data_IF_808110065722
#
_entry.id   IF_808110065722
#
_cell.length_a   1.000
_cell.length_b   1.000
_cell.length_c   1.000
_cell.angle_alpha   90.00
_cell.angle_beta   90.00
_cell.angle_gamma   90.00
#
_symmetry.space_group_name_H-M   'P 1'
#
loop_
_entity.id
_entity.type
_entity.pdbx_description
1 polymer ?
#
# COMPACT_ATOMS: atom_id res chain seq x y z
N UNK A 1 -19.04 5.80 9.24
CA UNK A 1 -18.56 6.39 8.51
C UNK A 1 -17.39 5.86 7.44
N UNK A 2 -17.11 4.94 6.93
CA UNK A 2 -15.62 4.64 6.02
C UNK A 2 -15.56 5.78 5.72
N UNK A 3 -14.15 6.35 5.52
CA UNK A 3 -13.35 7.17 5.16
C UNK A 3 -12.47 7.75 4.43
N UNK A 4 -12.75 6.18 3.31
CA UNK A 4 -11.65 5.62 2.38
C UNK A 4 -11.62 6.28 1.05
N UNK A 5 -12.11 7.11 0.93
CA UNK A 5 -12.27 8.14 0.22
C UNK A 5 -11.31 9.82 0.44
N UNK A 6 -11.33 9.93 1.71
CA UNK A 6 -10.11 11.15 2.28
C UNK A 6 -9.25 10.99 1.23
N UNK A 7 -8.52 11.61 0.79
CA UNK A 7 -7.28 12.08 0.44
C UNK A 7 -5.64 11.80 1.32
N UNK A 8 -4.92 11.10 0.97
CA UNK A 8 -3.40 10.56 1.72
C UNK A 8 -3.00 12.18 2.25
N UNK A 9 -2.73 12.12 2.94
CA UNK A 9 -1.51 13.86 3.46
C UNK A 9 0.11 13.40 2.50
N UNK A 10 0.33 14.47 1.76
CA UNK A 10 1.68 14.41 1.26
C UNK A 10 2.49 13.31 2.57
N UNK A 11 2.58 13.54 3.84
CA UNK A 11 3.46 13.32 4.62
C UNK A 11 3.28 11.16 4.49
N UNK A 12 1.83 10.97 4.52
CA UNK A 12 1.76 9.33 4.06
C UNK A 12 2.12 9.00 3.00
N UNK A 13 2.22 9.88 2.23
CA UNK A 13 2.67 9.48 0.25
C UNK A 13 4.47 9.43 0.30
N UNK A 14 4.70 10.48 1.35
CA UNK A 14 6.44 10.68 1.49
C UNK A 14 6.72 9.24 2.31
N UNK A 15 6.21 8.97 3.49
CA UNK A 15 6.68 7.86 4.02
C UNK A 15 6.43 6.65 3.70
N UNK A 16 5.97 6.26 2.56
CA UNK A 16 5.86 5.12 1.87
C UNK A 16 7.30 4.97 0.87
N UNK A 17 7.36 6.33 0.42
CA UNK A 17 8.57 6.37 -0.49
C UNK A 17 9.48 6.19 0.29
N UNK A 18 9.96 6.62 1.52
CA UNK A 18 10.91 6.54 2.62
C UNK A 18 11.37 5.01 2.68
N UNK A 19 9.89 4.35 3.17
CA UNK A 19 9.82 2.96 3.23
C UNK A 19 10.58 2.12 2.38
N UNK A 20 10.45 2.57 0.91
CA UNK A 20 11.11 1.85 -0.34
C UNK A 20 12.46 1.71 0.09
N UNK A 21 13.07 2.75 0.50
CA UNK A 21 14.23 2.98 -0.25
C UNK A 21 14.65 2.99 1.70
N UNK A 22 14.87 2.77 2.69
CA UNK A 22 15.26 2.77 3.69
C UNK A 22 16.00 1.23 4.26
N UNK A 23 17.25 1.73 4.51
CA UNK A 23 18.40 0.51 4.45
C UNK A 23 18.56 0.31 6.07
N UNK A 24 18.19 1.32 6.84
CA UNK A 24 18.41 1.83 8.66
C UNK A 24 16.94 0.65 9.26
N UNK A 25 16.93 0.56 9.66
CA UNK A 25 16.08 -0.96 10.65
C UNK A 25 15.05 0.20 11.47
N UNK A 26 15.85 0.93 11.95
CA UNK A 26 15.56 1.66 13.04
C UNK A 26 14.30 3.28 12.34
N UNK A 27 15.37 3.48 11.47
CA UNK A 27 14.16 4.41 10.83
C UNK A 27 12.90 3.72 9.93
N UNK A 28 13.09 2.33 9.05
CA UNK A 28 11.80 1.75 8.93
C UNK A 28 10.75 1.91 9.82
N UNK A 29 11.04 1.07 11.27
CA UNK A 29 10.42 1.04 12.03
C UNK A 29 9.76 2.01 12.73
N UNK A 30 10.14 3.49 12.89
CA UNK A 30 9.94 4.39 13.25
C UNK A 30 8.51 4.77 11.92
N UNK A 31 9.02 4.80 11.01
CA UNK A 31 8.64 5.14 9.15
C UNK A 31 6.71 4.38 9.82
N UNK A 32 7.22 2.71 9.80
CA UNK A 32 5.68 2.15 10.16
C UNK A 32 5.04 2.19 11.09
N UNK A 33 5.52 2.59 12.29
CA UNK A 33 4.49 3.18 13.27
C UNK A 33 4.13 4.53 13.13
N UNK A 34 4.73 5.30 12.32
CA UNK A 34 3.76 6.67 12.41
C UNK A 34 2.50 6.03 11.13
N UNK A 35 2.85 5.20 10.26
CA UNK A 35 2.02 5.09 9.28
C UNK A 35 0.96 4.61 9.67
N UNK A 36 0.85 3.49 10.47
CA UNK A 36 -0.15 2.68 11.40
C UNK A 36 -0.54 3.33 12.18
N UNK A 37 -0.33 4.75 12.97
CA UNK A 37 -0.96 5.45 14.12
C UNK A 37 -1.65 6.34 12.81
N UNK A 38 -1.48 6.77 11.88
CA UNK A 38 -2.33 7.54 10.69
C UNK A 38 -3.41 6.80 9.86
N UNK A 39 -3.12 5.65 9.31
CA UNK A 39 -4.28 4.47 9.00
C UNK A 39 -5.33 4.50 10.31
N UNK A 40 -4.85 3.73 11.56
CA UNK A 40 -5.91 3.66 12.75
C UNK A 40 -6.54 4.60 12.81
N UNK A 41 -6.02 5.89 13.19
CA UNK A 41 -6.92 7.01 13.56
C UNK A 41 -7.76 7.54 12.21
N UNK A 42 -7.81 7.07 11.03
CA UNK A 42 -8.80 7.31 9.71
C UNK A 42 -9.57 6.67 9.81
N UNK A 43 -10.39 5.74 10.43
CA UNK A 43 -11.82 5.08 10.85
C UNK A 43 -12.15 4.64 9.66
N UNK A 44 -10.84 4.12 8.40
CA UNK A 44 -10.91 3.34 7.09
C UNK A 44 -11.88 1.52 7.12
N UNK A 45 -11.96 1.38 8.05
CA UNK A 45 -12.04 0.13 8.62
C UNK A 45 -10.64 -0.86 8.46
N UNK A 46 -10.69 -2.01 8.91
CA UNK A 46 -9.55 -3.31 9.00
C UNK A 46 -8.83 -3.15 7.97
N UNK A 47 -7.55 -1.99 7.26
CA UNK A 47 -7.13 -2.54 6.20
C UNK A 47 -6.14 -3.65 6.53
N UNK A 48 -5.52 -4.43 5.66
CA UNK A 48 -4.87 -5.77 5.09
C UNK A 48 -3.44 -5.72 4.96
N UNK A 49 -3.44 -4.70 4.13
CA UNK A 49 -2.12 -4.24 3.57
C UNK A 49 -1.83 -3.27 2.41
N UNK A 50 -1.27 -2.87 1.76
CA UNK A 50 -0.76 -2.48 0.63
C UNK A 50 0.15 -2.78 -0.56
N UNK A 51 -0.30 -2.75 -1.76
CA UNK A 51 0.30 -3.87 -2.77
C UNK A 51 0.66 -2.54 -3.86
N UNK A 52 2.23 -2.19 -4.25
CA UNK A 52 2.44 -0.98 -4.29
C UNK A 52 3.62 -1.70 -5.68
N UNK A 53 4.22 -0.98 -6.71
CA UNK A 53 5.09 -1.33 -7.37
C UNK A 53 6.41 -1.33 -7.24
N UNK A 54 7.42 -2.23 -7.41
CA UNK A 54 8.72 -2.05 -6.57
C UNK A 54 9.70 -1.67 -8.07
N UNK A 55 10.42 -0.92 -6.73
CA UNK A 55 11.77 0.01 -7.17
C UNK A 55 12.85 -0.58 -7.49
N UNK A 56 13.40 -1.85 -6.56
CA UNK A 56 14.70 -2.60 -6.65
C UNK A 56 15.58 -2.97 -7.70
N UNK A 57 14.09 -3.03 -8.74
CA UNK A 57 14.56 -2.95 -10.84
C UNK A 57 14.29 -4.90 -10.60
N UNK A 58 14.83 -5.31 -12.05
CA UNK A 58 14.94 -6.82 -12.53
C UNK A 58 15.26 -7.69 -11.61
N UNK A 59 14.76 -8.43 -10.84
CA UNK A 59 13.34 -9.27 -11.68
C UNK A 59 11.87 -8.90 -10.51
N UNK A 60 12.05 -7.44 -10.08
CA UNK A 60 11.20 -7.58 -9.04
C UNK A 60 10.34 -6.39 -9.48
N UNK A 61 8.90 -6.71 -9.56
CA UNK A 61 7.93 -5.77 -10.20
C UNK A 61 6.94 -5.12 -9.16
N UNK A 62 6.52 -5.95 -7.88
CA UNK A 62 5.43 -5.31 -7.20
C UNK A 62 5.93 -5.74 -5.72
N UNK A 63 5.82 -5.55 -4.44
CA UNK A 63 5.83 -5.71 -3.37
C UNK A 63 4.62 -5.57 -2.24
N UNK A 64 4.37 -6.23 -1.36
CA UNK A 64 3.43 -6.53 -0.28
C UNK A 64 3.79 -6.00 0.78
N UNK A 65 3.36 -4.87 1.24
CA UNK A 65 3.16 -4.64 2.74
C UNK A 65 2.08 -4.93 3.58
N UNK A 66 2.18 -5.60 4.80
CA UNK A 66 1.15 -6.16 5.90
C UNK A 66 1.05 -4.91 6.73
N UNK A 67 -0.04 -5.18 7.68
CA UNK A 67 -0.63 -4.12 8.64
C UNK A 67 -0.11 -3.05 9.38
N UNK A 68 1.60 -3.62 9.61
CA UNK A 68 2.58 -3.13 10.35
C UNK A 68 3.58 -2.52 9.41
N UNK A 69 3.14 -2.28 8.02
CA UNK A 69 3.94 -1.72 7.01
C UNK A 69 5.68 -2.27 6.80
N UNK A 70 5.62 -3.71 6.82
CA UNK A 70 6.59 -4.37 6.77
C UNK A 70 6.48 -5.14 5.37
N UNK A 71 7.47 -4.84 4.81
CA UNK A 71 8.02 -5.24 2.85
C UNK A 71 7.89 -7.02 3.80
N UNK A 72 6.54 -7.60 3.34
CA UNK A 72 6.56 -9.07 3.84
C UNK A 72 6.77 -9.57 2.26
N UNK A 73 6.68 -9.47 0.91
CA UNK A 73 7.12 -10.13 0.04
C UNK A 73 7.72 -9.06 -1.44
N UNK A 74 8.74 -9.46 -1.87
CA UNK A 74 8.91 -9.08 -3.55
C UNK A 74 8.26 -10.17 -4.46
N UNK A 75 7.46 -9.51 -5.58
CA UNK A 75 7.19 -10.22 -6.59
C UNK A 75 8.45 -10.45 -7.74
N UNK A 76 8.15 -11.12 -8.61
CA UNK A 76 8.35 -11.37 -9.93
C UNK A 76 7.23 -11.16 -10.69
N UNK A 77 7.72 -10.90 -11.66
CA UNK A 77 6.23 -10.91 -12.66
C UNK A 77 5.32 -12.11 -13.05
N UNK A 78 6.37 -13.79 -12.76
CA UNK A 78 5.07 -14.82 -13.01
C UNK A 78 4.78 -15.19 -11.42
N UNK A 79 5.32 -14.74 -10.20
CA UNK A 79 4.55 -15.42 -8.95
C UNK A 79 3.39 -15.08 -9.16
N UNK A 80 2.82 -15.69 -8.42
CA UNK A 80 1.40 -15.55 -7.38
C UNK A 80 1.36 -14.86 -6.45
N UNK A 81 0.59 -13.88 -6.69
CA UNK A 81 0.04 -13.08 -5.58
C UNK A 81 -1.43 -14.15 -4.80
N UNK A 82 -1.28 -13.92 -3.54
CA UNK A 82 -2.48 -14.41 -3.15
C UNK A 82 -3.84 -13.69 -2.69
N UNK A 83 -4.75 -13.99 -2.89
CA UNK A 83 -5.86 -13.39 -2.11
C UNK A 83 -5.98 -12.88 -0.79
N UNK A 84 -6.16 -11.84 -0.32
CA UNK A 84 -7.22 -10.78 -1.29
C UNK A 84 -6.16 -9.97 -2.04
N UNK A 85 -5.00 -9.58 -2.05
CA UNK A 85 -4.14 -8.94 -3.05
C UNK A 85 -3.55 -9.16 -4.10
N UNK A 86 -4.26 -10.15 -4.72
CA UNK A 86 -4.11 -10.59 -6.15
C UNK A 86 -5.42 -9.71 -6.82
N UNK A 87 -5.88 -9.42 -6.94
CA UNK A 87 -6.92 -8.43 -6.78
C UNK A 87 -6.90 -6.97 -7.44
N UNK A 88 -5.41 -6.35 -6.28
CA UNK A 88 -4.76 -5.43 -6.62
C UNK A 88 -3.96 -5.02 -7.82
N UNK A 89 -3.44 -6.29 -8.14
CA UNK A 89 -2.34 -6.74 -8.90
C UNK A 89 -2.16 -5.92 -10.09
N UNK A 90 -3.08 -5.81 -11.08
CA UNK A 90 -3.84 -5.53 -12.23
C UNK A 90 -3.58 -3.71 -12.30
N UNK A 91 -3.78 -3.24 -11.03
CA UNK A 91 -4.47 -1.63 -10.67
C UNK A 91 -2.74 -1.56 -10.72
N UNK A 92 -1.75 -2.16 -9.32
CA UNK A 92 -0.78 -1.74 -9.30
C UNK A 92 0.19 -1.99 -10.55
N UNK A 93 0.18 -2.53 -11.72
CA UNK A 93 0.98 -2.83 -12.65
C UNK A 93 0.27 -1.87 -14.20
N UNK A 94 -1.01 -1.26 -13.79
CA UNK A 94 -1.01 0.21 -14.36
C UNK A 94 0.34 1.25 -14.33
N UNK A 95 0.66 1.53 -13.51
CA UNK A 95 1.89 2.42 -13.20
C UNK A 95 1.00 3.69 -12.37
N UNK A 96 -0.05 3.78 -12.64
CA UNK A 96 -1.35 4.89 -12.16
C UNK A 96 -1.41 5.36 -10.50
N UNK A 97 -1.29 4.67 -9.63
CA UNK A 97 -1.23 4.68 -8.10
C UNK A 97 0.04 4.15 -7.64
N UNK A 98 0.23 5.19 -6.31
CA UNK A 98 1.03 4.92 -5.35
C UNK A 98 1.17 3.74 -4.88
N UNK A 99 0.37 2.88 -4.42
CA UNK A 99 -0.26 2.54 -3.70
C UNK A 99 -1.95 1.73 -3.93
N UNK A 100 -1.95 0.20 -3.85
CA UNK A 100 -3.46 -0.22 -3.63
C UNK A 100 -3.41 -0.55 -2.24
N UNK A 101 -4.60 -0.10 -1.50
CA UNK A 101 -4.33 -0.65 -0.19
C UNK A 101 -5.63 -2.20 0.03
N UNK A 102 -5.41 -3.04 0.28
CA UNK A 102 -6.54 -4.02 0.96
C UNK A 102 -7.27 -4.08 2.08
N UNK A 103 -8.44 -3.80 2.04
CA UNK A 103 -9.05 -4.27 3.43
C UNK A 103 -10.11 -5.35 3.11
N UNK A 104 -10.32 -5.90 4.79
CA UNK A 104 -10.77 -6.79 5.35
C UNK A 104 -12.21 -7.27 4.42
N UNK A 105 -12.97 -6.28 4.03
CA UNK A 105 -14.11 -6.54 3.37
C UNK A 105 -14.22 -6.69 2.21
N UNK A 106 -12.99 -6.79 1.96
CA UNK A 106 -12.56 -6.78 0.37
C UNK A 106 -12.76 -5.86 -0.62
N UNK A 107 -12.42 -4.52 -0.01
CA UNK A 107 -12.89 -3.26 -1.16
C UNK A 107 -11.09 -3.32 -1.27
N UNK A 108 -10.98 -2.33 -2.57
CA UNK A 108 -9.57 -1.85 -2.78
C UNK A 108 -9.68 -0.55 -2.41
N UNK A 109 -8.67 -0.04 -2.42
CA UNK A 109 -8.18 1.87 -2.53
C UNK A 109 -6.92 2.05 -3.15
N UNK A 110 -7.36 2.31 -4.66
CA UNK A 110 -6.19 3.00 -5.34
C UNK A 110 -6.01 4.22 -4.46
N UNK A 111 -4.79 4.38 -4.55
CA UNK A 111 -4.31 5.72 -3.95
C UNK A 111 -3.24 6.33 -5.15
N UNK A 112 -3.31 7.64 -5.82
CA UNK A 112 -2.53 8.46 -6.62
C UNK A 112 -1.69 8.82 -5.80
N UNK A 113 -0.54 9.59 -6.89
CA UNK A 113 0.96 9.92 -6.43
C UNK A 113 0.32 11.54 -6.02
N UNK A 114 -0.40 12.01 -6.33
CA UNK A 114 -1.31 13.10 -5.41
C UNK A 114 -1.96 13.46 -4.21
N UNK A 115 -2.29 11.69 -3.81
CA UNK A 115 -3.15 10.82 -2.71
C UNK A 115 -4.50 11.30 -2.88
N UNK A 116 -4.70 10.94 -3.89
CA UNK A 116 -6.22 11.40 -4.40
C UNK A 116 -7.01 9.68 -3.92
N UNK A 117 -7.89 9.27 -3.95
CA UNK A 117 -8.22 8.52 -4.42
C UNK A 117 -9.59 7.79 -4.41
N UNK A 118 -9.94 7.30 -5.59
CA UNK A 118 -11.07 6.39 -5.84
C UNK A 118 -12.19 5.35 -5.91
N UNK A 119 -11.50 4.60 -4.74
CA UNK A 119 -11.75 3.64 -3.82
C UNK A 119 -12.73 3.53 -3.01
N UNK A 120 -14.14 2.96 -3.31
CA UNK A 120 -15.82 2.71 -2.18
C UNK A 120 -16.61 2.08 -2.50
N UNK A 121 -15.97 1.01 -3.28
CA UNK A 121 -17.03 0.19 -4.03
C UNK A 121 -16.38 -1.32 -4.24
N UNK A 122 -16.96 -2.48 -3.94
CA UNK A 122 -16.59 -3.84 -4.21
C UNK A 122 -16.35 -4.22 -6.09
N UNK A 123 -14.99 -4.22 -6.58
CA UNK A 123 -15.10 -4.88 -7.73
C UNK A 123 -15.34 -6.11 -8.44
#
# INVERSE_FOLDING_TARGET
MINRRKPRSGDILSAFRALDTAIDRRAQLEIMQWLRDEYDTRQGGVLLGCLQQCYLGPPFVDHKLDLLHDIVEHYHAADAVADPFAQARGLVRSGSYAYIEVYSDGSLVPVRPDGTCSGGGIL
#
